data_IF_696548157435
#
_entry.id   IF_696548157435
#
_cell.length_a   1.000
_cell.length_b   1.000
_cell.length_c   1.000
_cell.angle_alpha   90.00
_cell.angle_beta   90.00
_cell.angle_gamma   90.00
#
_symmetry.space_group_name_H-M   'P 1'
#
loop_
_entity.id
_entity.type
_entity.pdbx_description
1 polymer ?
#
# COMPACT_ATOMS: atom_id res chain seq x y z
N UNK A 1 -20.33 -32.96 0.53
CA UNK A 1 -18.76 -32.53 1.89
C UNK A 1 -18.08 -31.42 1.09
N UNK A 2 -18.59 -30.36 0.76
CA UNK A 2 -17.51 -28.91 0.43
C UNK A 2 -16.61 -29.02 1.23
N UNK A 3 -14.86 -29.40 0.99
CA UNK A 3 -14.12 -28.63 2.44
C UNK A 3 -13.82 -27.67 1.94
N UNK A 4 -14.11 -26.58 2.26
CA UNK A 4 -13.67 -24.77 2.49
C UNK A 4 -12.17 -24.92 2.81
N UNK A 5 -11.74 -25.30 2.19
CA UNK A 5 -10.05 -24.68 2.10
C UNK A 5 -9.90 -23.32 2.60
N UNK A 6 -9.78 -22.57 4.19
CA UNK A 6 -9.36 -21.47 4.35
C UNK A 6 -7.92 -20.65 4.05
N UNK A 7 -8.17 -19.91 3.29
CA UNK A 7 -6.54 -19.18 2.91
C UNK A 7 -6.48 -18.27 3.60
N UNK A 8 -6.16 -18.32 5.17
CA UNK A 8 -5.72 -17.65 6.56
C UNK A 8 -4.78 -18.38 7.27
N UNK A 9 -3.71 -18.08 7.71
CA UNK A 9 -3.01 -18.24 8.82
C UNK A 9 -3.61 -17.13 10.33
N UNK A 10 -3.22 -17.90 11.59
CA UNK A 10 -3.31 -17.47 12.56
C UNK A 10 -2.05 -16.78 13.28
N UNK A 11 -2.45 -15.59 13.33
CA UNK A 11 -0.89 -14.85 14.17
C UNK A 11 -1.19 -14.35 15.46
N UNK A 12 0.12 -14.54 16.52
CA UNK A 12 -0.40 -13.88 17.92
C UNK A 12 0.75 -13.00 17.75
N UNK A 13 -0.30 -11.78 18.23
CA UNK A 13 0.14 -10.66 18.56
C UNK A 13 -0.19 -9.49 19.86
N UNK A 14 0.92 -9.62 20.11
CA UNK A 14 0.71 -8.53 21.81
C UNK A 14 0.71 -7.27 21.71
N UNK A 15 -0.04 -6.27 21.80
CA UNK A 15 -0.13 -4.94 21.68
C UNK A 15 -0.51 -4.34 23.44
N UNK A 16 0.01 -2.81 23.37
CA UNK A 16 -0.45 -1.98 24.53
C UNK A 16 -2.01 -2.30 24.84
N UNK A 17 -2.71 -2.22 25.88
CA UNK A 17 -3.81 -1.87 25.99
C UNK A 17 -4.51 -0.84 25.73
N UNK A 18 -4.15 0.53 25.42
CA UNK A 18 -4.47 1.25 24.75
C UNK A 18 -5.13 1.22 23.44
N UNK A 19 -4.00 0.58 22.67
CA UNK A 19 -4.11 0.29 21.20
C UNK A 19 -4.93 -0.73 20.99
N UNK A 20 -5.27 -1.90 21.45
CA UNK A 20 -5.87 -2.96 21.78
C UNK A 20 -7.39 -2.44 21.93
N UNK A 21 -7.98 -1.53 22.25
CA UNK A 21 -9.18 -0.62 23.01
C UNK A 21 -9.47 0.06 21.83
N UNK A 22 -8.27 0.37 21.33
CA UNK A 22 -8.40 1.29 19.82
C UNK A 22 -8.90 0.77 19.22
N UNK A 23 -8.12 -0.69 18.42
CA UNK A 23 -8.45 -1.50 17.27
C UNK A 23 -10.10 -1.77 17.44
N UNK A 24 -10.18 -2.16 18.67
CA UNK A 24 -11.53 -2.69 19.02
C UNK A 24 -12.72 -1.60 18.38
N UNK A 25 -12.69 -0.48 18.93
CA UNK A 25 -13.64 0.45 18.89
C UNK A 25 -13.34 0.60 17.45
N UNK A 26 -12.07 0.74 16.74
CA UNK A 26 -12.01 1.37 15.36
C UNK A 26 -13.19 0.25 14.61
N UNK A 27 -12.60 -0.98 14.38
CA UNK A 27 -12.93 -2.43 13.31
C UNK A 27 -14.63 -2.12 14.09
N UNK A 28 -15.05 -2.10 15.09
CA UNK A 28 -16.18 -2.04 15.27
C UNK A 28 -17.16 -0.44 14.27
N UNK A 29 -16.90 0.54 14.73
CA UNK A 29 -17.18 1.69 13.70
C UNK A 29 -17.28 1.66 12.13
N UNK A 30 -16.25 0.88 11.50
CA UNK A 30 -16.17 0.34 10.18
C UNK A 30 -16.32 -0.50 9.61
N UNK A 31 -17.21 -1.50 10.60
CA UNK A 31 -17.91 -2.58 10.60
C UNK A 31 -17.13 -3.82 9.91
N UNK A 32 -15.80 -3.69 10.24
CA UNK A 32 -15.14 -4.93 10.90
C UNK A 32 -14.39 -5.64 10.98
N UNK A 33 -14.27 -7.12 11.04
CA UNK A 33 -13.75 -7.92 12.03
C UNK A 33 -12.50 -7.26 12.50
N UNK A 34 -11.70 -7.40 13.59
CA UNK A 34 -10.02 -6.80 14.16
C UNK A 34 -8.85 -7.50 12.84
N UNK A 35 -8.81 -8.58 12.26
CA UNK A 35 -8.55 -9.02 11.66
C UNK A 35 -8.44 -8.62 10.13
N UNK A 36 -9.74 -8.20 9.59
CA UNK A 36 -9.90 -8.04 8.46
C UNK A 36 -9.51 -6.25 8.29
N UNK A 37 -9.35 -5.37 9.60
CA UNK A 37 -9.00 -3.95 9.99
C UNK A 37 -7.52 -4.24 9.57
N UNK A 38 -6.99 -4.96 10.93
CA UNK A 38 -5.60 -5.52 10.38
C UNK A 38 -4.70 -5.72 9.16
N UNK A 39 -5.30 -6.39 8.22
CA UNK A 39 -5.12 -6.70 6.90
C UNK A 39 -5.16 -5.61 5.99
N UNK A 40 -6.51 -4.55 5.89
CA UNK A 40 -6.15 -3.71 5.59
C UNK A 40 -5.38 -2.65 5.49
N UNK A 41 -4.84 -2.55 6.57
CA UNK A 41 -3.66 -1.85 7.55
C UNK A 41 -2.04 -2.02 6.53
N UNK A 42 -2.08 -3.35 7.02
CA UNK A 42 -0.60 -4.11 6.30
C UNK A 42 -0.94 -3.75 4.52
N UNK A 43 -1.77 -3.84 4.44
CA UNK A 43 -2.17 -3.95 2.68
C UNK A 43 -1.69 -2.51 2.38
N UNK A 44 -2.29 -1.17 2.83
CA UNK A 44 -2.08 0.33 3.07
C UNK A 44 -0.83 0.49 2.98
N UNK A 45 0.34 -0.18 4.42
CA UNK A 45 1.37 0.44 4.24
C UNK A 45 2.55 -0.13 3.56
N UNK A 46 2.02 -1.32 3.00
CA UNK A 46 2.88 -2.36 1.20
C UNK A 46 2.49 -1.58 0.16
N UNK A 47 1.37 -0.79 0.24
CA UNK A 47 1.22 0.12 -0.96
C UNK A 47 1.74 1.34 -0.62
N UNK A 48 2.19 1.81 0.07
CA UNK A 48 2.49 3.20 0.33
C UNK A 48 4.49 2.90 0.35
N UNK A 49 4.57 1.77 0.72
CA UNK A 49 6.11 1.67 0.44
C UNK A 49 6.39 1.34 -1.15
N UNK A 50 5.57 0.60 -1.60
CA UNK A 50 5.41 0.60 -2.83
C UNK A 50 5.47 1.76 -3.95
N UNK A 51 4.38 2.60 -3.94
CA UNK A 51 4.21 4.13 -3.91
C UNK A 51 5.67 4.99 -3.99
N UNK A 52 5.98 4.95 -2.63
CA UNK A 52 7.83 5.50 -2.45
C UNK A 52 8.79 5.45 -3.35
N UNK A 53 8.77 4.26 -3.73
CA UNK A 53 9.35 2.94 -4.63
C UNK A 53 9.81 3.81 -5.81
N UNK A 54 8.46 3.61 -6.68
CA UNK A 54 8.10 4.22 -7.96
C UNK A 54 8.06 5.82 -7.94
N UNK A 55 8.06 6.81 -7.03
CA UNK A 55 8.20 7.93 -6.78
C UNK A 55 9.86 8.35 -6.99
N UNK A 56 10.16 7.56 -6.25
CA UNK A 56 11.85 7.60 -6.36
C UNK A 56 12.65 7.38 -7.68
N UNK A 57 11.77 6.13 -8.36
CA UNK A 57 12.77 5.99 -9.28
C UNK A 57 12.02 6.67 -10.29
N UNK A 58 10.75 7.07 -10.57
CA UNK A 58 10.41 8.51 -11.72
C UNK A 58 11.48 9.26 -11.16
N UNK A 59 11.83 10.03 -9.94
CA UNK A 59 12.26 11.30 -10.05
C UNK A 59 14.11 11.12 -10.48
N UNK A 60 14.50 9.56 -10.13
CA UNK A 60 15.93 9.64 -10.83
C UNK A 60 16.20 9.16 -12.15
N UNK A 61 14.89 8.81 -12.83
CA UNK A 61 14.64 8.83 -14.19
C UNK A 61 14.47 10.30 -14.86
N UNK A 62 13.62 11.32 -14.45
CA UNK A 62 13.67 12.75 -14.62
C UNK A 62 14.87 13.36 -14.55
N UNK A 63 15.41 12.88 -13.55
CA UNK A 63 16.67 13.58 -13.43
C UNK A 63 17.89 13.13 -14.69
N UNK A 64 18.03 11.78 -14.93
CA UNK A 64 19.06 11.57 -15.90
C UNK A 64 18.39 11.64 -17.40
N UNK A 65 17.13 11.87 -17.68
CA UNK A 65 17.03 12.90 -18.84
C UNK A 65 16.72 14.16 -18.84
N UNK A 66 16.77 14.53 -18.11
CA UNK A 66 16.73 15.91 -17.71
C UNK A 66 15.20 16.41 -18.06
N UNK A 67 13.92 15.68 -18.01
CA UNK A 67 13.06 16.25 -18.01
C UNK A 67 12.44 16.69 -16.79
N UNK A 68 12.21 17.88 -17.05
CA UNK A 68 11.50 18.73 -16.00
C UNK A 68 10.27 19.59 -16.18
N UNK A 69 9.22 18.80 -17.85
CA UNK A 69 8.14 19.57 -17.88
C UNK A 69 7.64 18.52 -18.96
N UNK A 70 6.09 18.63 -18.97
CA UNK A 70 5.30 17.75 -20.44
C UNK A 70 5.81 17.69 -21.51
N UNK A 71 6.32 19.02 -21.72
CA UNK A 71 6.63 19.59 -23.31
C UNK A 71 8.15 18.45 -24.00
N UNK A 72 9.34 18.36 -22.34
CA UNK A 72 10.33 17.28 -22.61
C UNK A 72 10.01 15.96 -22.87
N UNK A 73 8.99 15.54 -21.64
CA UNK A 73 8.50 14.09 -22.58
C UNK A 73 7.59 13.84 -23.73
N UNK A 74 7.15 15.05 -24.25
CA UNK A 74 6.48 14.86 -25.45
C UNK A 74 7.72 14.65 -26.96
N UNK A 75 8.69 15.78 -26.74
CA UNK A 75 9.82 15.94 -27.48
C UNK A 75 10.36 14.12 -27.67
N UNK A 76 10.54 13.67 -26.47
CA UNK A 76 11.16 12.33 -26.19
C UNK A 76 10.56 11.33 -27.49
N UNK A 77 9.09 11.37 -26.79
CA UNK A 77 7.90 10.80 -27.47
C UNK A 77 8.27 10.82 -29.28
N UNK A 78 8.23 11.88 -29.51
CA UNK A 78 8.05 11.99 -30.93
C UNK A 78 9.33 12.17 -31.65
N UNK A 79 10.56 12.25 -31.21
CA UNK A 79 11.79 11.86 -31.72
C UNK A 79 12.37 10.46 -31.71
N UNK A 80 11.81 9.57 -30.84
CA UNK A 80 12.10 8.28 -30.87
C UNK A 80 11.11 7.78 -32.16
N UNK A 81 10.59 8.30 -32.82
CA UNK A 81 9.83 7.99 -33.87
C UNK A 81 10.29 7.66 -35.27
#
# INVERSE_FOLDING_TARGET
>A
MTVILRNTEVVSISLPKRIAKKLRVVSKIKGQSRSAFIASLIDKEAENERWKRIFKKGRETAKKFNIASEEDIDRILHEAS
#
